data_IF_909177379157
#
_entry.id   IF_909177379157
#
_cell.length_a   1.000
_cell.length_b   1.000
_cell.length_c   1.000
_cell.angle_alpha   90.00
_cell.angle_beta   90.00
_cell.angle_gamma   90.00
#
_symmetry.space_group_name_H-M   'P 1'
#
loop_
_entity.id
_entity.type
_entity.pdbx_description
1 polymer ?
#
# COMPACT_ATOMS: atom_id res chain seq x y z
N UNK A 1 -9.35 -35.80 -11.53
CA UNK A 1 -8.68 -35.33 -10.37
C UNK A 1 -8.30 -33.27 -10.83
N UNK A 2 -8.80 -32.23 -10.23
CA UNK A 2 -8.72 -31.29 -10.88
C UNK A 2 -7.41 -30.57 -10.68
N UNK A 3 -6.86 -30.47 -11.52
CA UNK A 3 -5.44 -29.40 -11.25
C UNK A 3 -5.20 -28.47 -10.62
N UNK A 4 -4.51 -28.22 -9.19
CA UNK A 4 -4.87 -27.31 -8.31
C UNK A 4 -3.09 -26.81 -8.28
N UNK A 5 -3.53 -25.44 -7.81
CA UNK A 5 -2.16 -24.64 -8.31
C UNK A 5 -1.82 -23.83 -7.16
N UNK A 6 -0.70 -23.62 -6.90
CA UNK A 6 -0.33 -22.52 -5.72
C UNK A 6 1.01 -21.82 -5.53
N UNK A 7 1.23 -20.65 -5.24
CA UNK A 7 2.06 -20.09 -5.15
C UNK A 7 3.17 -19.89 -3.62
N UNK A 8 4.26 -20.56 -3.72
CA UNK A 8 5.53 -20.88 -2.94
C UNK A 8 5.87 -19.63 -2.80
N UNK A 9 6.65 -18.44 -2.30
CA UNK A 9 6.85 -17.59 -1.89
C UNK A 9 8.30 -17.91 -0.63
N UNK A 10 9.03 -17.74 -0.84
CA UNK A 10 10.08 -17.62 0.10
C UNK A 10 11.03 -16.44 0.47
N UNK A 11 11.23 -16.46 1.70
CA UNK A 11 12.06 -14.75 1.96
C UNK A 11 12.84 -15.39 2.84
N UNK A 12 14.37 -14.70 2.12
CA UNK A 12 15.58 -14.78 3.46
C UNK A 12 16.26 -13.58 3.23
N UNK A 13 16.81 -13.24 4.27
CA UNK A 13 17.58 -12.01 4.65
C UNK A 13 19.00 -11.75 3.79
N UNK A 14 19.56 -13.22 3.56
CA UNK A 14 20.74 -12.88 2.94
C UNK A 14 21.00 -12.76 1.37
N UNK A 15 19.93 -11.99 0.85
CA UNK A 15 19.98 -11.64 -0.45
C UNK A 15 20.87 -10.15 -0.88
N UNK A 16 21.13 -10.28 -1.81
CA UNK A 16 22.36 -8.95 -2.30
C UNK A 16 21.33 -7.53 -2.92
N UNK A 17 21.49 -6.28 -2.08
CA UNK A 17 21.16 -5.38 -2.97
C UNK A 17 19.82 -5.49 -1.80
N UNK A 18 18.38 -4.80 -2.90
CA UNK A 18 17.15 -4.25 -2.15
C UNK A 18 16.68 -5.23 -1.44
N UNK A 19 16.86 -6.57 -1.77
CA UNK A 19 16.56 -7.87 -1.08
C UNK A 19 17.02 -8.22 0.42
N UNK A 20 18.53 -7.80 0.75
CA UNK A 20 19.06 -7.35 2.07
C UNK A 20 17.99 -6.68 2.94
N UNK A 21 16.99 -7.20 3.52
CA UNK A 21 16.20 -6.74 4.65
C UNK A 21 16.83 -6.71 5.91
N UNK A 22 16.31 -5.67 6.79
CA UNK A 22 16.50 -5.71 8.55
C UNK A 22 16.33 -6.99 9.08
N UNK A 23 17.04 -7.60 9.73
CA UNK A 23 16.57 -8.32 11.32
C UNK A 23 16.19 -8.01 12.00
N UNK A 24 16.09 -6.57 12.15
CA UNK A 24 15.72 -6.00 13.41
C UNK A 24 14.22 -5.55 13.45
N UNK A 25 13.24 -6.28 13.94
CA UNK A 25 11.81 -6.37 14.09
C UNK A 25 11.22 -4.85 13.47
N UNK A 26 11.79 -4.06 14.31
CA UNK A 26 11.30 -2.30 14.34
C UNK A 26 11.64 -1.54 13.01
N UNK A 27 12.27 -2.05 12.41
CA UNK A 27 13.13 -1.52 10.92
C UNK A 27 11.84 -1.60 10.26
N UNK A 28 12.18 -0.86 8.54
CA UNK A 28 10.63 -0.35 8.19
C UNK A 28 10.97 -1.60 7.39
N UNK A 29 12.17 -2.41 6.92
CA UNK A 29 11.91 -3.28 5.84
C UNK A 29 12.52 -4.36 6.82
N UNK A 30 12.05 -4.49 7.57
CA UNK A 30 12.22 -6.29 8.68
C UNK A 30 11.65 -7.08 7.31
N UNK A 31 12.54 -8.19 7.47
CA UNK A 31 12.68 -9.32 6.07
C UNK A 31 11.55 -10.26 6.48
N UNK A 32 11.46 -10.42 7.35
CA UNK A 32 10.04 -12.03 8.20
C UNK A 32 8.49 -10.90 8.44
N UNK A 33 8.79 -9.71 8.35
CA UNK A 33 7.42 -9.05 8.53
C UNK A 33 6.21 -9.83 7.25
N UNK A 34 6.07 -10.10 5.73
CA UNK A 34 5.38 -10.84 5.56
C UNK A 34 5.19 -12.39 5.60
N UNK A 35 5.60 -12.34 5.79
CA UNK A 35 5.19 -14.18 5.98
C UNK A 35 4.84 -14.01 7.77
N UNK A 36 5.05 -12.96 8.76
CA UNK A 36 4.10 -12.77 9.75
C UNK A 36 2.45 -12.50 9.18
N UNK A 37 2.61 -11.55 8.42
CA UNK A 37 1.49 -10.92 8.14
C UNK A 37 0.08 -11.78 7.92
N UNK A 38 0.99 -12.84 7.06
CA UNK A 38 0.04 -13.92 6.52
C UNK A 38 -0.36 -15.21 7.72
N UNK A 39 0.45 -15.81 9.08
CA UNK A 39 0.02 -16.02 9.96
C UNK A 39 -0.68 -15.51 10.99
N UNK A 40 -1.04 -13.89 11.00
CA UNK A 40 -1.74 -13.43 11.55
C UNK A 40 -3.21 -13.47 11.61
N UNK A 41 -4.40 -14.20 12.39
CA UNK A 41 -5.32 -14.00 12.62
C UNK A 41 -5.73 -13.17 12.02
N UNK A 42 -6.12 -12.02 12.10
CA UNK A 42 -6.87 -10.73 11.88
C UNK A 42 -6.68 -10.88 10.41
N UNK A 43 -5.50 -10.91 9.28
CA UNK A 43 -5.56 -10.72 7.78
C UNK A 43 -5.94 -11.90 7.36
N UNK A 44 -5.94 -13.01 7.88
CA UNK A 44 -6.83 -14.61 7.80
C UNK A 44 -8.22 -14.52 7.92
N UNK A 45 -8.46 -13.64 8.31
CA UNK A 45 -10.25 -13.32 8.76
C UNK A 45 -10.69 -12.63 8.22
N UNK A 46 -10.25 -11.12 7.25
CA UNK A 46 -10.85 -10.66 6.22
C UNK A 46 -11.44 -11.18 5.48
N UNK A 47 -12.72 -11.09 5.13
CA UNK A 47 -14.19 -11.38 4.10
C UNK A 47 -14.60 -10.46 2.82
N UNK A 48 -14.16 -9.26 3.45
CA UNK A 48 -14.94 -8.33 2.32
C UNK A 48 -13.92 -7.18 1.91
N UNK A 49 -14.34 -6.36 0.95
CA UNK A 49 -13.33 -5.54 0.32
C UNK A 49 -11.71 -5.86 0.12
N UNK A 50 -11.09 -5.07 1.15
CA UNK A 50 -9.35 -5.77 1.13
C UNK A 50 -9.09 -7.11 1.53
N UNK A 51 -8.58 -8.15 0.95
CA UNK A 51 -8.38 -9.38 1.43
C UNK A 51 -7.01 -10.36 1.07
N UNK A 52 -6.19 -10.73 2.11
CA UNK A 52 -5.20 -11.29 1.56
C UNK A 52 -5.47 -12.77 0.98
N UNK A 53 -4.26 -13.17 -0.13
CA UNK A 53 -4.62 -14.67 -0.52
C UNK A 53 -5.02 -15.55 0.48
N UNK A 54 -5.55 -16.86 0.01
CA UNK A 54 -5.41 -18.16 1.21
C UNK A 54 -4.40 -18.22 1.28
N UNK A 55 -3.48 -18.33 3.06
CA UNK A 55 -2.88 -18.92 3.02
C UNK A 55 -2.92 -20.50 2.98
N UNK A 56 -2.03 -21.42 2.31
CA UNK A 56 -2.47 -22.95 2.74
C UNK A 56 -1.66 -23.42 3.77
N UNK A 57 0.08 -22.82 3.89
CA UNK A 57 0.58 -23.30 5.19
C UNK A 57 1.77 -22.43 4.74
N UNK A 58 2.62 -22.01 6.06
CA UNK A 58 3.97 -21.40 5.95
C UNK A 58 5.11 -22.34 7.09
N UNK A 59 6.09 -21.63 6.98
CA UNK A 59 7.25 -22.47 8.00
C UNK A 59 8.39 -21.92 7.49
N UNK A 60 9.55 -22.52 8.50
CA UNK A 60 10.81 -22.29 8.44
C UNK A 60 11.26 -23.19 8.02
N UNK A 61 12.43 -22.72 7.42
CA UNK A 61 13.31 -23.79 6.48
C UNK A 61 14.74 -23.60 7.43
N UNK A 62 15.28 -22.43 7.72
CA UNK A 62 16.04 -21.95 8.09
C UNK A 62 16.12 -20.91 9.14
N UNK A 63 17.00 -20.51 10.02
CA UNK A 63 17.12 -19.18 10.82
C UNK A 63 17.08 -18.45 9.83
N UNK A 64 17.58 -18.27 8.82
CA UNK A 64 17.68 -17.13 8.10
C UNK A 64 16.36 -16.91 6.28
N UNK A 65 15.86 -18.47 6.45
CA UNK A 65 14.86 -18.58 5.45
C UNK A 65 13.20 -19.03 5.89
N UNK A 66 12.72 -18.54 5.19
CA UNK A 66 10.88 -19.11 5.68
C UNK A 66 10.37 -19.26 4.46
N UNK A 67 9.03 -19.72 4.31
CA UNK A 67 8.34 -20.07 3.04
C UNK A 67 6.15 -19.57 3.45
N UNK A 68 6.07 -18.88 2.50
CA UNK A 68 4.60 -19.30 2.23
C UNK A 68 4.13 -19.55 1.33
N UNK A 69 3.09 -20.71 1.27
CA UNK A 69 2.29 -21.31 0.38
C UNK A 69 1.09 -20.89 0.31
N UNK A 70 0.34 -19.89 -1.32
CA UNK A 70 -0.65 -18.75 -1.25
C UNK A 70 -1.33 -19.47 -2.19
N UNK A 71 -2.55 -18.91 -2.44
CA UNK A 71 -3.63 -18.88 -3.17
C UNK A 71 -3.12 -18.29 -5.01
N UNK A 72 -2.92 -19.39 -5.69
CA UNK A 72 -2.50 -19.16 -7.08
C UNK A 72 -3.72 -17.59 -7.48
N UNK A 73 -3.34 -16.44 -8.15
CA UNK A 73 -4.01 -15.50 -8.63
C UNK A 73 -4.05 -15.22 -9.73
N UNK A 74 -3.06 -15.57 -10.91
CA UNK A 74 -2.59 -15.44 -11.62
C UNK A 74 -3.59 -15.07 -13.08
N UNK A 75 -4.93 -15.79 -12.77
CA UNK A 75 -6.41 -15.68 -13.29
C UNK A 75 -7.20 -14.29 -12.74
N UNK A 76 -6.77 -14.23 -11.97
CA UNK A 76 -7.26 -12.53 -11.43
C UNK A 76 -6.64 -11.44 -11.61
N UNK A 77 -5.54 -11.35 -12.35
CA UNK A 77 -4.63 -10.76 -13.18
C UNK A 77 -4.97 -10.12 -14.55
N UNK A 78 -5.40 -8.69 -14.44
CA UNK A 78 -6.36 -8.16 -15.37
C UNK A 78 -5.75 -6.60 -15.77
N UNK A 79 -4.84 -6.57 -16.42
CA UNK A 79 -3.87 -4.98 -16.64
C UNK A 79 -4.02 -4.80 -17.80
N UNK A 80 -4.08 -3.36 -18.33
CA UNK A 80 -4.29 -2.27 -17.64
C UNK A 80 -5.80 -2.13 -16.84
N UNK A 81 -5.16 -1.80 -15.52
CA UNK A 81 -6.47 -1.21 -14.45
C UNK A 81 -6.92 0.08 -15.10
N UNK A 82 -9.24 -0.20 -14.81
CA UNK A 82 -9.55 0.83 -15.07
C UNK A 82 -9.72 1.67 -13.97
N UNK A 83 -10.43 2.99 -14.53
CA UNK A 83 -10.63 3.98 -13.43
C UNK A 83 -11.43 3.15 -12.47
N UNK A 84 -12.43 2.68 -12.75
CA UNK A 84 -13.38 1.85 -12.02
C UNK A 84 -13.00 1.04 -11.00
N UNK A 85 -11.95 0.13 -11.45
CA UNK A 85 -10.91 -0.50 -10.42
C UNK A 85 -9.93 0.22 -9.64
N UNK A 86 -9.33 1.19 -9.90
CA UNK A 86 -9.06 2.40 -8.99
C UNK A 86 -10.12 2.77 -7.79
N UNK A 87 -11.45 2.72 -8.14
CA UNK A 87 -11.65 3.50 -7.27
C UNK A 87 -12.43 2.23 -6.43
N UNK A 88 -12.30 1.25 -7.04
CA UNK A 88 -12.82 -0.19 -6.35
C UNK A 88 -11.72 -0.65 -5.24
N UNK A 89 -10.38 -0.30 -5.67
CA UNK A 89 -9.77 -0.55 -4.69
C UNK A 89 -9.33 0.71 -3.99
N UNK A 90 -9.39 1.79 -3.61
CA UNK A 90 -9.33 2.71 -3.09
C UNK A 90 -10.49 2.91 -1.98
N UNK A 91 -11.62 2.36 -2.20
CA UNK A 91 -12.91 2.26 -1.30
C UNK A 91 -12.17 0.83 0.11
N UNK A 92 -11.77 -0.05 -0.93
CA UNK A 92 -11.56 -1.74 -0.27
C UNK A 92 -9.93 -1.20 0.91
N UNK A 93 -9.41 -0.13 0.45
CA UNK A 93 -8.52 0.75 1.15
C UNK A 93 -9.19 1.12 2.34
N UNK A 94 -10.06 2.22 2.12
CA UNK A 94 -10.67 2.94 3.13
C UNK A 94 -11.40 2.02 3.93
N UNK A 95 -11.91 0.93 3.63
CA UNK A 95 -12.55 0.09 4.55
C UNK A 95 -12.37 -0.88 5.46
N UNK A 96 -10.83 -1.31 4.60
CA UNK A 96 -9.61 -2.07 5.87
C UNK A 96 -9.00 -0.66 7.06
N UNK A 97 -8.55 0.30 6.39
CA UNK A 97 -8.17 1.13 7.62
C UNK A 97 -9.27 1.50 8.40
N UNK A 98 -10.08 2.05 7.90
CA UNK A 98 -11.29 2.17 8.73
C UNK A 98 -11.52 1.25 9.77
N UNK A 99 -11.46 -0.27 9.82
CA UNK A 99 -11.61 -1.21 10.34
C UNK A 99 -10.65 -1.33 11.50
N UNK A 100 -9.75 -0.44 11.46
CA UNK A 100 -8.50 -0.43 12.56
C UNK A 100 -8.24 0.62 13.21
N UNK A 101 -9.12 1.88 12.44
CA UNK A 101 -9.57 2.72 13.29
C UNK A 101 -10.32 2.86 14.00
N UNK A 102 -11.91 2.17 13.89
CA UNK A 102 -12.95 2.40 14.82
C UNK A 102 -13.11 1.12 15.86
N UNK A 103 -12.78 0.92 16.81
CA UNK A 103 -12.69 -0.50 17.56
C UNK A 103 -12.48 -0.48 18.57
N UNK A 104 -11.03 0.80 18.26
CA UNK A 104 -9.93 0.14 19.05
C UNK A 104 -8.66 -0.81 19.76
N UNK A 105 -9.17 -1.82 19.03
CA UNK A 105 -8.25 -3.14 18.79
C UNK A 105 -7.66 -3.07 17.64
N UNK A 106 -6.54 -2.14 17.18
CA UNK A 106 -5.59 -1.92 16.49
C UNK A 106 -4.25 -3.35 16.60
N UNK A 107 -4.13 -4.14 15.80
CA UNK A 107 -3.38 -5.33 16.07
C UNK A 107 -2.00 -4.46 17.15
N UNK A 108 -1.60 -5.12 17.99
CA UNK A 108 -0.63 -4.67 19.08
C UNK A 108 0.79 -5.78 18.13
N UNK A 109 0.87 -6.41 17.31
CA UNK A 109 2.26 -7.20 16.78
C UNK A 109 3.12 -6.36 16.57
N UNK A 110 4.11 -6.76 17.66
CA UNK A 110 5.56 -5.97 17.50
C UNK A 110 6.27 -5.82 16.09
N UNK A 111 6.04 -6.92 14.97
CA UNK A 111 6.96 -6.83 13.90
C UNK A 111 6.16 -5.63 12.85
N UNK A 112 4.61 -5.06 13.17
CA UNK A 112 4.11 -4.05 12.32
C UNK A 112 5.03 -3.21 11.91
N UNK A 113 5.31 -3.04 10.77
CA UNK A 113 5.86 -1.04 10.32
C UNK A 113 5.69 0.00 11.03
N UNK A 114 6.42 0.57 11.75
CA UNK A 114 6.19 1.81 12.10
C UNK A 114 7.31 3.14 11.69
N UNK A 115 7.09 3.77 10.69
CA UNK A 115 8.24 4.38 10.09
C UNK A 115 8.36 4.27 8.77
N UNK A 116 7.85 3.20 8.02
CA UNK A 116 8.14 2.77 6.25
C UNK A 116 8.44 4.11 5.34
N UNK A 117 7.66 5.21 5.74
CA UNK A 117 7.64 6.37 4.66
C UNK A 117 9.19 6.87 4.97
N UNK A 118 9.25 7.13 6.53
CA UNK A 118 11.02 7.81 6.33
C UNK A 118 11.92 7.22 6.61
N UNK A 119 11.57 5.55 6.85
CA UNK A 119 13.12 5.27 6.15
C UNK A 119 13.08 5.08 4.45
N UNK A 120 11.79 4.56 4.07
CA UNK A 120 12.41 4.53 2.40
C UNK A 120 12.98 6.13 2.14
N UNK A 121 12.23 7.31 2.55
CA UNK A 121 12.78 8.72 1.96
C UNK A 121 14.24 8.66 2.77
N UNK A 122 14.61 8.36 3.74
CA UNK A 122 16.48 8.27 4.07
C UNK A 122 16.85 7.15 3.36
N UNK A 123 16.53 6.08 2.61
CA UNK A 123 17.41 5.45 1.87
C UNK A 123 17.55 5.67 0.47
N UNK A 124 16.29 6.94 0.15
CA UNK A 124 16.27 8.04 -1.14
C UNK A 124 17.44 8.73 -1.02
N UNK A 125 17.56 9.11 -0.10
CA UNK A 125 18.63 10.49 -0.23
C UNK A 125 19.62 10.65 -0.97
N UNK A 126 20.60 9.66 -1.31
CA UNK A 126 21.64 9.76 -2.07
C UNK A 126 21.02 9.95 -3.76
N UNK A 127 20.24 9.55 -3.82
CA UNK A 127 19.36 9.93 -5.40
C UNK A 127 18.93 11.27 -5.32
N UNK A 128 17.86 11.61 -4.18
CA UNK A 128 17.54 13.08 -4.33
C UNK A 128 18.51 14.04 -4.27
N UNK A 129 19.78 13.58 -3.68
CA UNK A 129 20.82 14.84 -3.32
C UNK A 129 21.49 14.84 -5.24
N UNK A 130 21.34 13.58 -5.90
CA UNK A 130 22.08 13.71 -6.99
C UNK A 130 21.01 14.48 -8.31
N UNK A 131 20.06 14.84 -7.69
CA UNK A 131 19.13 15.44 -8.65
C UNK A 131 19.10 16.48 -9.50
N UNK A 132 20.12 17.54 -8.64
CA UNK A 132 20.25 18.93 -9.36
C UNK A 132 21.47 18.21 -10.71
N UNK A 133 22.67 17.85 -10.63
CA UNK A 133 23.52 17.40 -11.24
C UNK A 133 22.52 16.27 -12.37
N UNK A 134 21.93 15.52 -12.13
CA UNK A 134 21.10 14.57 -12.98
C UNK A 134 20.23 15.63 -14.18
N UNK A 135 19.85 16.45 -13.44
CA UNK A 135 18.76 17.24 -14.47
C UNK A 135 19.18 17.98 -15.35
N UNK A 136 21.22 18.37 -15.45
CA UNK A 136 21.66 18.67 -16.35
C UNK A 136 22.35 17.76 -17.45
N UNK A 137 21.94 16.50 -17.26
CA UNK A 137 21.94 15.75 -18.41
C UNK A 137 20.38 15.96 -19.47
N UNK A 138 20.97 15.30 -20.87
CA UNK A 138 20.28 15.57 -21.79
C UNK A 138 18.71 15.28 -21.93
N UNK A 139 18.77 13.91 -21.58
CA UNK A 139 17.04 13.18 -21.58
C UNK A 139 16.59 13.63 -20.27
N UNK A 140 17.59 14.01 -19.22
CA UNK A 140 16.34 13.96 -18.23
C UNK A 140 15.70 15.36 -18.26
N UNK A 141 16.33 16.38 -18.39
CA UNK A 141 15.78 17.88 -19.29
C UNK A 141 14.72 17.66 -20.08
N UNK A 142 14.98 16.68 -20.80
CA UNK A 142 13.69 16.20 -21.78
C UNK A 142 12.42 15.65 -21.45
N UNK A 143 12.66 14.86 -20.40
CA UNK A 143 11.76 14.04 -19.32
C UNK A 143 11.41 15.13 -18.33
N UNK A 144 11.92 16.08 -17.85
CA UNK A 144 11.41 16.85 -16.45
C UNK A 144 11.65 17.66 -16.56
N UNK A 145 10.82 19.08 -16.19
CA UNK A 145 10.58 19.83 -16.29
C UNK A 145 11.88 20.93 -15.25
N UNK A 146 12.35 22.08 -15.40
CA UNK A 146 13.20 22.34 -14.55
C UNK A 146 12.39 22.90 -12.89
N UNK A 147 11.03 23.04 -13.46
CA UNK A 147 9.70 23.24 -12.43
C UNK A 147 9.47 22.13 -11.23
N UNK A 148 9.47 21.22 -12.49
CA UNK A 148 8.90 19.68 -11.62
C UNK A 148 10.59 19.43 -10.53
N UNK A 149 11.91 19.59 -11.02
CA UNK A 149 13.19 18.98 -10.13
C UNK A 149 12.92 20.20 -8.83
N UNK A 150 12.81 21.66 -9.46
CA UNK A 150 12.62 22.43 -8.09
C UNK A 150 11.35 21.81 -6.87
N UNK A 151 10.66 21.92 -7.65
CA UNK A 151 9.18 21.37 -6.19
C UNK A 151 9.46 19.78 -5.86
N UNK A 152 10.29 19.12 -6.78
CA UNK A 152 10.73 17.62 -5.83
C UNK A 152 11.76 17.88 -4.52
N UNK A 153 12.68 18.66 -4.68
CA UNK A 153 13.72 19.62 -3.99
C UNK A 153 13.16 20.25 -2.62
N UNK A 154 12.29 21.15 -3.21
CA UNK A 154 11.43 21.81 -1.80
C UNK A 154 10.32 20.62 -1.11
N UNK A 155 9.85 19.96 -1.80
CA UNK A 155 9.74 18.69 -0.77
C UNK A 155 10.23 17.75 -0.38
N UNK A 156 11.32 17.72 -0.53
CA UNK A 156 12.42 17.21 0.26
C UNK A 156 12.80 18.19 1.47
N UNK A 157 13.38 18.93 1.06
CA UNK A 157 13.39 19.89 2.47
C UNK A 157 12.27 20.38 3.48
N UNK A 158 11.50 19.89 3.08
CA UNK A 158 10.11 20.20 3.95
C UNK A 158 9.62 19.06 4.57
N UNK A 159 10.61 17.77 4.22
CA UNK A 159 9.99 16.61 4.39
C UNK A 159 9.58 15.88 6.17
N UNK A 160 10.55 16.64 7.10
CA UNK A 160 10.36 16.30 8.10
C UNK A 160 8.87 17.12 8.91
N UNK A 161 8.67 18.84 8.24
CA UNK A 161 6.75 18.86 8.58
C UNK A 161 6.15 18.39 7.97
N UNK A 162 6.56 17.64 6.73
CA UNK A 162 5.41 16.61 6.51
C UNK A 162 5.21 15.66 7.26
N UNK A 163 6.15 14.56 7.64
CA UNK A 163 6.60 13.32 8.65
C UNK A 163 5.45 13.89 10.02
N UNK A 164 5.77 15.19 10.62
CA UNK A 164 4.88 15.78 11.68
C UNK A 164 3.36 16.03 11.77
N UNK A 165 3.09 16.61 10.55
CA UNK A 165 2.09 16.74 9.75
C UNK A 165 0.93 15.18 9.67
N UNK A 166 2.05 14.08 9.02
CA UNK A 166 1.01 12.52 8.90
C UNK A 166 1.21 11.97 10.53
N UNK A 167 2.26 12.49 11.46
CA UNK A 167 2.09 11.67 12.77
C UNK A 167 0.74 12.19 13.26
N UNK A 168 0.75 13.73 13.13
CA UNK A 168 -0.51 14.09 14.00
C UNK A 168 -2.09 13.57 13.07
N UNK A 169 -2.07 13.47 12.40
CA UNK A 169 -3.66 12.14 11.97
C UNK A 169 -3.42 11.04 12.35
N UNK A 170 -4.87 10.77 12.39
CA UNK A 170 -5.35 9.52 12.68
C UNK A 170 -4.54 8.45 12.22
N UNK A 171 -3.81 7.31 13.01
CA UNK A 171 -3.02 6.14 12.68
C UNK A 171 -3.82 5.27 12.61
N UNK A 172 -3.69 4.28 11.64
CA UNK A 172 -4.40 2.96 11.42
C UNK A 172 -3.57 2.01 10.41
N UNK A 173 -3.82 0.44 10.55
CA UNK A 173 -2.88 -0.62 9.90
C UNK A 173 -3.34 -0.27 8.49
N UNK A 174 -2.12 -0.15 7.75
CA UNK A 174 -1.72 0.55 6.30
C UNK A 174 -1.12 -0.89 5.61
N UNK A 175 -1.53 -1.02 4.25
CA UNK A 175 -0.64 -2.00 3.27
C UNK A 175 0.49 -1.33 3.20
N UNK A 176 0.76 -0.24 2.60
CA UNK A 176 1.78 0.83 2.18
C UNK A 176 2.66 0.69 1.25
N UNK A 177 2.11 -0.23 0.43
CA UNK A 177 2.40 -0.35 -1.00
C UNK A 177 1.83 -1.40 -2.22
N UNK A 178 0.30 -1.27 -1.76
CA UNK A 178 -1.28 -1.21 -2.46
C UNK A 178 -0.72 -0.66 -4.19
N UNK A 179 -0.79 -0.88 -4.97
CA UNK A 179 -0.85 -0.96 -5.93
C UNK A 179 -1.26 -1.69 -7.52
N UNK A 180 -1.39 -1.53 -8.83
CA UNK A 180 -1.86 -2.49 -9.36
C UNK A 180 -0.84 -4.12 -9.58
N UNK A 181 0.64 -4.46 -9.37
CA UNK A 181 1.24 -5.24 -9.27
C UNK A 181 1.06 -5.68 -8.08
N UNK A 182 0.55 -5.24 -7.49
CA UNK A 182 0.46 -5.83 -5.46
C UNK A 182 -0.69 -6.26 -5.22
N UNK A 183 -2.26 -6.15 -6.40
CA UNK A 183 -3.33 -6.52 -6.28
C UNK A 183 -4.02 -7.06 -7.03
N UNK A 184 -5.11 -7.38 -7.23
CA UNK A 184 -5.84 -8.70 -7.71
C UNK A 184 -7.37 -7.88 -7.57
N UNK A 185 -8.13 -8.00 -8.80
CA UNK A 185 -9.31 -8.20 -8.44
C UNK A 185 -10.67 -9.45 -8.87
N UNK A 186 -11.02 -9.63 -7.84
CA UNK A 186 -11.53 -11.37 -8.14
C UNK A 186 -13.50 -11.11 -7.78
N UNK A 187 -14.29 -11.81 -7.80
CA UNK A 187 -15.48 -11.78 -7.46
C UNK A 187 -15.65 -13.46 -6.43
N UNK A 188 -16.15 -12.82 -4.72
CA UNK A 188 -16.16 -13.97 -4.38
C UNK A 188 -17.97 -13.78 -3.27
N UNK A 189 -18.54 -14.63 -3.73
CA UNK A 189 -19.43 -14.81 -2.94
C UNK A 189 -20.58 -13.65 -3.21
N UNK A 190 -20.72 -13.08 -4.41
CA UNK A 190 -21.38 -12.14 -5.33
C UNK A 190 -20.64 -10.74 -4.90
N UNK A 191 -19.46 -10.36 -4.31
CA UNK A 191 -19.09 -9.45 -3.88
C UNK A 191 -17.57 -9.08 -4.07
N UNK A 192 -17.32 -8.07 -4.95
CA UNK A 192 -16.01 -7.85 -5.58
C UNK A 192 -14.83 -7.71 -4.55
N UNK A 193 -14.01 -8.29 -4.43
CA UNK A 193 -12.56 -8.02 -3.51
C UNK A 193 -11.43 -7.59 -4.31
N UNK A 194 -10.70 -6.47 -3.49
CA UNK A 194 -9.17 -6.83 -3.86
C UNK A 194 -8.33 -7.53 -2.79
N UNK A 195 -7.81 -8.36 -3.39
CA UNK A 195 -6.60 -9.41 -3.02
C UNK A 195 -4.92 -8.57 -2.97
N UNK A 196 -4.80 -8.60 -1.84
CA UNK A 196 -3.71 -7.77 -1.83
C UNK A 196 -2.55 -8.95 -1.26
N UNK A 197 -1.12 -8.63 -1.95
CA UNK A 197 -0.41 -9.43 -1.61
C UNK A 197 0.91 -8.45 -1.21
N UNK A 198 2.19 -8.91 -0.72
CA UNK A 198 3.22 -8.10 -0.47
C UNK A 198 3.10 -7.30 0.44
N UNK A 199 2.84 -7.80 1.65
CA UNK A 199 2.84 -7.20 2.42
C UNK A 199 3.74 -7.08 3.49
N UNK A 200 5.05 -6.90 2.77
CA UNK A 200 6.05 -6.32 3.23
C UNK A 200 6.31 -4.56 4.62
N UNK A 201 5.63 -4.13 4.05
CA UNK A 201 5.57 -2.95 4.52
C UNK A 201 4.54 -2.54 5.67
N UNK A 202 3.55 -3.86 5.54
CA UNK A 202 2.51 -3.33 6.18
C UNK A 202 3.03 -3.43 8.22
N UNK A 203 1.77 -1.97 7.99
CA UNK A 203 2.15 -1.67 9.50
C UNK A 203 0.97 -0.18 10.11
N UNK A 204 1.45 0.31 10.86
CA UNK A 204 0.93 2.21 11.46
C UNK A 204 1.33 2.94 10.42
N UNK A 205 0.34 3.98 10.05
CA UNK A 205 0.72 5.06 8.84
C UNK A 205 -0.97 5.98 9.50
N UNK A 206 -0.29 6.98 8.80
CA UNK A 206 -1.47 7.63 8.47
C UNK A 206 -2.72 7.47 8.05
N UNK A 207 -4.17 7.96 8.41
CA UNK A 207 -5.28 7.03 8.10
C UNK A 207 -4.87 8.15 6.07
N UNK A 208 -5.18 6.99 5.41
CA UNK A 208 -5.04 6.99 3.21
C UNK A 208 -3.75 7.52 3.15
N UNK A 209 -2.79 6.79 4.19
CA UNK A 209 -1.30 7.06 3.25
C UNK A 209 -1.32 5.59 2.29
N UNK A 210 -2.30 4.59 2.84
CA UNK A 210 -2.21 3.42 1.19
C UNK A 210 -2.56 4.29 0.25
N UNK A 211 -3.22 5.26 0.06
CA UNK A 211 -3.78 5.72 -1.42
C UNK A 211 -2.73 6.72 -2.19
N UNK A 212 -1.59 6.69 -1.59
CA UNK A 212 -0.06 7.69 -2.10
C UNK A 212 0.60 6.33 -3.26
N UNK A 213 0.75 4.93 -2.67
CA UNK A 213 1.56 4.02 -3.38
C UNK A 213 -0.11 3.58 -4.52
N UNK A 214 -0.86 3.85 -4.43
CA UNK A 214 -2.02 3.00 -5.09
C UNK A 214 -2.04 3.90 -6.58
N UNK A 215 -2.13 5.08 -6.09
CA UNK A 215 -1.82 6.69 -7.51
C UNK A 215 -0.18 6.86 -7.75
N UNK A 216 0.67 7.34 -7.00
CA UNK A 216 1.60 7.57 -6.77
C UNK A 216 2.64 6.49 -8.09
N UNK A 217 2.60 5.04 -7.21
CA UNK A 217 3.56 4.20 -7.67
C UNK A 217 3.10 3.48 -8.93
N UNK A 218 1.57 3.72 -9.37
CA UNK A 218 1.28 3.29 -10.35
C UNK A 218 1.46 4.08 -11.74
N UNK A 219 1.35 5.80 -11.51
CA UNK A 219 1.86 6.36 -12.58
C UNK A 219 3.73 6.24 -12.47
N UNK A 220 4.32 6.17 -11.31
CA UNK A 220 5.82 5.85 -11.68
C UNK A 220 6.30 4.83 -12.68
N UNK A 221 5.44 3.99 -12.14
CA UNK A 221 5.38 2.08 -12.81
C UNK A 221 5.07 2.01 -14.36
N UNK A 222 4.40 3.35 -14.96
CA UNK A 222 3.06 3.47 -16.37
C UNK A 222 2.03 2.31 -16.68
N UNK A 223 1.73 2.33 -14.52
CA UNK A 223 0.77 0.97 -14.43
C UNK A 223 -0.58 1.49 -14.61
N UNK A 224 -0.89 3.01 -15.36
CA UNK A 224 -1.89 4.14 -15.29
C UNK A 224 -1.00 4.91 -16.40
N UNK A 225 -2.28 5.64 -17.21
CA UNK A 225 -1.90 6.01 -18.07
C UNK A 225 -1.80 7.91 -17.57
N UNK A 226 -0.83 8.83 -17.66
CA UNK A 226 -0.70 10.19 -17.16
C UNK A 226 -1.34 10.85 -17.57
N UNK A 227 -2.16 10.74 -18.97
CA UNK A 227 -3.11 11.21 -19.47
C UNK A 227 -4.40 11.54 -18.79
N UNK A 228 -4.93 10.01 -18.83
CA UNK A 228 -6.31 10.04 -18.13
C UNK A 228 -6.25 10.34 -16.45
N UNK A 229 -4.92 9.96 -15.62
CA UNK A 229 -4.56 10.71 -14.60
C UNK A 229 -4.77 12.29 -14.09
N UNK A 230 -4.53 12.96 -15.47
CA UNK A 230 -5.08 14.21 -15.31
C UNK A 230 -6.71 14.73 -15.03
N UNK A 231 -7.14 13.92 -15.60
CA UNK A 231 -8.76 13.49 -15.49
C UNK A 231 -9.43 12.84 -13.73
N UNK A 232 -7.94 12.70 -13.18
CA UNK A 232 -8.31 12.15 -11.82
C UNK A 232 -8.81 13.48 -10.87
N UNK A 233 -8.27 14.51 -11.46
CA UNK A 233 -8.78 15.70 -10.58
C UNK A 233 -10.20 16.11 -10.62
N UNK A 234 -10.70 15.19 -11.17
CA UNK A 234 -12.21 14.77 -10.69
C UNK A 234 -13.12 13.94 -10.34
N UNK A 235 -11.78 13.56 -9.48
CA UNK A 235 -12.04 12.45 -8.50
C UNK A 235 -12.16 13.59 -6.94
N UNK A 236 -13.56 13.97 -6.62
CA UNK A 236 -13.40 14.28 -5.32
C UNK A 236 -13.67 13.70 -4.43
N UNK A 237 -12.74 13.70 -3.21
CA UNK A 237 -12.64 12.61 -2.07
C UNK A 237 -14.15 13.28 -1.25
N UNK A 238 -14.89 12.57 -0.99
CA UNK A 238 -16.07 13.26 -0.57
C UNK A 238 -16.03 12.46 0.62
N UNK A 239 -15.98 13.01 1.67
CA UNK A 239 -15.73 12.67 3.49
C UNK A 239 -16.99 12.09 3.91
N UNK A 240 -17.31 11.12 3.64
CA UNK A 240 -18.41 10.58 4.59
C UNK A 240 -18.31 9.96 5.59
N UNK A 241 -19.16 10.65 6.58
CA UNK A 241 -19.12 10.54 7.72
C UNK A 241 -19.86 9.64 8.29
N UNK A 242 -19.66 8.53 9.01
CA UNK A 242 -20.85 7.70 9.41
C UNK A 242 -20.70 8.16 10.83
N UNK A 243 -21.70 7.27 11.15
CA UNK A 243 -21.71 7.51 12.97
C UNK A 243 -21.86 6.23 13.41
N UNK A 244 -20.66 5.80 14.02
CA UNK A 244 -20.80 4.19 14.69
C UNK A 244 -21.22 4.61 15.93
N UNK A 245 -22.29 3.56 16.50
CA UNK A 245 -22.42 3.69 17.97
C UNK A 245 -21.59 2.29 17.95
N UNK A 246 -20.70 2.32 19.34
CA UNK A 246 -20.07 0.96 19.59
C UNK A 246 -20.14 1.08 21.23
N UNK A 247 -20.03 -0.11 21.67
CA UNK A 247 -20.44 0.22 23.42
C UNK A 247 -19.36 0.86 24.22
N UNK A 248 -18.13 1.16 23.80
CA UNK A 248 -17.13 2.07 24.13
C UNK A 248 -17.67 3.51 23.90
N UNK A 249 -18.77 4.26 23.29
CA UNK A 249 -19.38 5.47 22.74
C UNK A 249 -19.86 5.86 21.53
N UNK A 250 -20.16 7.04 21.18
CA UNK A 250 -20.14 7.57 20.01
C UNK A 250 -19.13 7.90 18.78
N UNK A 251 -18.47 7.09 18.03
CA UNK A 251 -17.89 7.72 17.01
C UNK A 251 -18.23 8.23 15.44
N UNK A 252 -18.15 9.11 15.43
CA UNK A 252 -18.23 9.64 14.10
C UNK A 252 -16.49 9.58 13.06
N UNK A 253 -16.81 8.49 11.79
CA UNK A 253 -16.43 8.13 10.71
C UNK A 253 -16.19 8.88 9.47
N UNK A 254 -15.16 9.05 9.69
CA UNK A 254 -15.33 9.95 8.51
C UNK A 254 -14.19 9.00 7.75
N UNK A 255 -14.92 8.39 5.95
CA UNK A 255 -14.70 7.45 5.17
C UNK A 255 -14.45 8.96 4.21
N UNK A 256 -13.45 8.53 3.21
CA UNK A 256 -12.95 8.87 2.11
C UNK A 256 -13.26 8.10 0.95
N UNK A 257 -13.97 8.49 0.24
CA UNK A 257 -14.75 7.48 -0.86
C UNK A 257 -14.62 8.68 -2.07
N UNK A 258 -13.39 7.53 -3.02
CA UNK A 258 -13.66 8.04 -4.66
C UNK A 258 -15.24 8.65 -4.92
N UNK A 259 -15.59 9.60 -5.19
CA UNK A 259 -16.83 9.77 -5.72
C UNK A 259 -16.68 10.43 -7.62
N UNK A 260 -16.85 9.56 -8.20
CA UNK A 260 -16.98 9.76 -10.12
C UNK A 260 -17.78 11.18 -10.01
N UNK A 261 -17.03 12.58 -10.35
CA UNK A 261 -18.30 13.49 -10.64
C UNK A 261 -18.49 12.95 -11.97
N UNK A 262 -20.29 12.73 -12.31
CA UNK A 262 -20.63 12.14 -13.44
C UNK A 262 -20.45 13.61 -14.41
N UNK A 263 -20.12 12.98 -15.39
CA UNK A 263 -19.33 13.68 -16.36
C UNK A 263 -20.54 13.94 -17.64
N UNK A 264 -20.95 15.41 -17.45
CA UNK A 264 -21.80 16.21 -17.75
C UNK A 264 -21.80 16.11 -19.54
N UNK A 265 -22.78 15.29 -20.30
CA UNK A 265 -23.09 15.09 -21.94
C UNK A 265 -22.44 16.19 -22.64
#
# INVERSE_FOLDING_TARGET
>A
MLPWKFILKMFNHEGEGWQEGSTDPMAWDFWKREWLVYQAPWIQGLRDGLVAPRCFGSGELAETAVWVAMEDLTAANQRPWSQSRFAAAARHLGEFNGRFLVGGDQPADWWLSRGWLRGWTERAEPMITQLPSLAEQPRVAELFAPSTIGLLLQVWEHRRDLYEALDALPQSICHQDLFPRNAFIRVAGGAEQTVAIDWAFCGSAALGADLAPLLGASLGFLEADCYEATNWSGFAWTPTSTVCDSPAGRATVTTFSLATSPQSP
#
